data_IF_582359068995
#
_entry.id   IF_582359068995
#
_cell.length_a   1.000
_cell.length_b   1.000
_cell.length_c   1.000
_cell.angle_alpha   90.00
_cell.angle_beta   90.00
_cell.angle_gamma   90.00
#
_symmetry.space_group_name_H-M   'P 1'
#
loop_
_entity.id
_entity.type
_entity.pdbx_description
1 polymer ?
#
# COMPACT_ATOMS: atom_id res chain seq x y z
N UNK A 1 19.40 7.20 25.22
CA UNK A 1 19.11 8.19 24.27
C UNK A 1 19.52 9.46 24.43
N UNK A 2 17.88 10.29 25.13
CA UNK A 2 17.50 11.45 25.81
C UNK A 2 18.81 11.95 26.71
N UNK A 3 19.07 10.96 27.60
CA UNK A 3 21.10 11.49 28.38
C UNK A 3 22.16 11.48 27.11
N UNK A 4 21.98 11.06 26.09
CA UNK A 4 23.34 11.66 25.77
C UNK A 4 23.18 12.76 25.18
N UNK A 5 21.81 12.94 24.24
CA UNK A 5 21.83 14.18 23.63
C UNK A 5 22.01 15.72 24.64
N UNK A 6 21.45 15.13 25.44
CA UNK A 6 21.53 16.20 26.87
C UNK A 6 22.85 16.48 27.15
N UNK A 7 23.83 15.65 27.35
CA UNK A 7 25.24 15.63 28.03
C UNK A 7 25.95 16.67 26.51
N UNK A 8 25.77 15.74 25.17
CA UNK A 8 26.13 17.06 23.76
C UNK A 8 25.54 18.17 23.86
N UNK A 9 24.64 18.59 24.05
CA UNK A 9 24.30 19.72 24.01
C UNK A 9 24.17 20.46 25.17
N UNK A 10 25.24 20.35 26.56
CA UNK A 10 25.25 20.88 27.54
C UNK A 10 26.54 22.51 26.77
N UNK A 11 25.86 23.44 27.43
CA UNK A 11 26.24 24.74 27.48
C UNK A 11 26.79 24.72 25.75
N UNK A 12 25.72 24.23 24.75
CA UNK A 12 25.71 24.31 23.48
C UNK A 12 25.04 25.88 23.16
N UNK A 13 25.44 26.58 22.23
CA UNK A 13 24.45 27.89 21.77
C UNK A 13 23.52 28.19 21.20
N UNK A 14 23.71 27.01 19.91
CA UNK A 14 22.95 26.82 18.67
C UNK A 14 22.68 24.90 18.21
N UNK A 15 21.49 25.35 18.15
CA UNK A 15 20.90 23.76 17.43
C UNK A 15 20.45 23.95 15.92
N UNK A 16 21.29 23.13 15.35
CA UNK A 16 20.76 23.08 13.83
C UNK A 16 20.31 21.39 13.66
N UNK A 17 19.12 21.03 13.62
CA UNK A 17 18.26 19.76 13.06
C UNK A 17 18.53 19.47 11.48
N UNK A 18 19.22 18.53 11.37
CA UNK A 18 19.52 17.64 9.97
C UNK A 18 18.88 16.24 9.84
N UNK A 19 17.43 16.06 10.34
CA UNK A 19 16.79 15.08 9.75
C UNK A 19 15.96 14.90 8.42
N UNK A 20 15.37 14.12 8.30
CA UNK A 20 14.65 13.62 7.17
C UNK A 20 13.65 14.90 7.28
N UNK A 21 13.97 15.49 5.74
CA UNK A 21 12.91 16.62 5.56
C UNK A 21 11.34 15.93 5.55
N UNK A 22 10.47 15.33 6.01
CA UNK A 22 9.41 14.75 5.52
C UNK A 22 8.64 14.72 7.17
N UNK A 23 7.44 14.96 7.55
CA UNK A 23 6.66 14.72 8.55
C UNK A 23 7.19 13.60 10.25
N UNK A 24 7.97 12.70 9.88
CA UNK A 24 8.26 12.11 10.94
C UNK A 24 9.55 12.98 11.46
N UNK A 25 9.92 13.08 10.61
CA UNK A 25 11.74 13.98 10.63
C UNK A 25 11.16 15.10 11.43
N UNK A 26 10.69 15.82 10.94
CA UNK A 26 9.70 17.18 11.62
C UNK A 26 9.11 16.72 13.04
N UNK A 27 8.97 15.89 13.35
CA UNK A 27 8.15 14.92 14.90
C UNK A 27 9.06 14.86 15.31
N UNK A 28 9.98 14.11 15.57
CA UNK A 28 11.14 14.13 15.89
C UNK A 28 12.28 14.95 16.29
N UNK A 29 12.49 16.09 15.15
CA UNK A 29 12.77 17.34 15.43
C UNK A 29 12.40 17.82 16.66
N UNK A 30 11.22 17.93 16.97
CA UNK A 30 10.47 18.14 18.18
C UNK A 30 11.29 17.60 19.69
N UNK A 31 11.10 16.57 19.41
CA UNK A 31 11.56 15.51 20.63
C UNK A 31 13.29 15.58 20.48
N UNK A 32 13.99 15.69 19.50
CA UNK A 32 15.29 16.37 19.98
C UNK A 32 15.54 17.35 20.84
N UNK A 33 14.62 18.85 20.32
CA UNK A 33 14.22 20.34 20.88
C UNK A 33 14.07 19.94 22.22
N UNK A 34 12.93 19.13 22.35
CA UNK A 34 12.11 19.05 23.92
C UNK A 34 13.62 18.53 24.80
N UNK A 35 14.51 17.21 24.34
CA UNK A 35 15.67 16.90 24.99
C UNK A 35 16.33 17.87 25.13
N UNK A 36 16.70 18.50 24.70
CA UNK A 36 17.59 19.35 24.84
C UNK A 36 18.01 20.97 24.98
N UNK A 37 16.65 21.48 24.71
CA UNK A 37 16.38 23.27 24.85
C UNK A 37 17.02 23.27 26.74
N UNK A 38 16.37 22.49 27.69
CA UNK A 38 16.72 23.16 28.59
C UNK A 38 18.17 22.77 29.45
N UNK A 39 19.41 22.26 28.55
CA UNK A 39 20.49 22.10 29.17
C UNK A 39 21.41 23.06 28.17
N UNK A 40 20.67 23.68 27.46
CA UNK A 40 21.91 24.70 26.22
C UNK A 40 21.66 25.80 26.74
N UNK A 41 22.36 26.92 26.28
CA UNK A 41 22.69 27.98 27.11
C UNK A 41 21.67 28.78 26.72
N UNK A 42 21.88 30.41 27.68
CA UNK A 42 20.42 31.56 27.75
C UNK A 42 20.37 31.74 25.87
N UNK A 43 20.76 31.92 25.31
CA UNK A 43 21.02 32.59 24.14
C UNK A 43 21.15 31.63 22.28
N UNK A 44 20.09 31.31 21.93
CA UNK A 44 20.39 30.46 20.77
C UNK A 44 20.16 31.71 19.24
N UNK A 45 21.12 32.14 18.97
CA UNK A 45 21.39 32.68 17.76
C UNK A 45 21.66 31.61 16.17
N UNK A 46 21.13 32.12 15.23
CA UNK A 46 20.41 31.23 13.82
C UNK A 46 21.31 32.07 12.99
N UNK A 47 22.41 30.77 12.92
CA UNK A 47 23.54 30.51 11.93
C UNK A 47 23.30 29.70 10.57
N UNK A 48 23.21 30.20 9.32
CA UNK A 48 23.11 29.77 8.48
C UNK A 48 22.61 30.82 6.83
N UNK A 49 23.24 30.73 5.92
CA UNK A 49 21.71 31.22 5.12
C UNK A 49 20.53 31.69 4.75
N UNK A 50 20.08 29.89 5.24
CA UNK A 50 18.51 30.07 4.50
C UNK A 50 18.07 28.81 5.79
N UNK A 51 18.53 28.58 6.70
CA UNK A 51 17.79 28.15 7.94
C UNK A 51 16.22 28.04 8.00
N UNK A 52 15.59 27.33 7.92
CA UNK A 52 14.27 27.50 8.44
C UNK A 52 14.08 26.98 9.98
N UNK A 53 12.65 27.28 10.59
CA UNK A 53 12.37 26.69 11.55
C UNK A 53 11.44 25.49 12.02
N UNK A 54 11.39 24.10 12.32
CA UNK A 54 11.00 23.29 12.44
C UNK A 54 9.24 23.35 12.31
N UNK A 55 8.23 22.81 11.36
CA UNK A 55 7.48 22.83 10.86
C UNK A 55 6.33 22.35 12.59
N UNK A 56 6.02 22.65 13.34
CA UNK A 56 5.20 22.41 14.62
C UNK A 56 4.12 21.60 13.85
N UNK A 57 3.63 22.10 13.25
CA UNK A 57 1.82 21.65 12.38
C UNK A 57 2.13 20.11 11.84
N UNK A 58 3.19 20.21 10.76
CA UNK A 58 3.60 18.92 10.43
C UNK A 58 3.95 17.56 11.55
N UNK A 59 4.82 18.29 12.93
CA UNK A 59 4.75 17.32 13.96
C UNK A 59 3.58 16.98 14.68
N UNK A 60 3.00 18.05 14.98
CA UNK A 60 1.37 17.83 15.15
C UNK A 60 0.47 16.87 14.94
N UNK A 61 0.70 16.63 13.75
CA UNK A 61 -0.13 15.51 12.25
C UNK A 61 0.27 14.29 12.97
N UNK A 62 1.29 14.14 12.93
CA UNK A 62 2.24 12.22 13.09
C UNK A 62 2.10 12.39 14.68
N UNK A 63 1.82 13.55 15.63
CA UNK A 63 1.69 13.10 17.01
C UNK A 63 -0.03 12.32 17.12
N UNK A 64 -0.74 13.03 16.11
CA UNK A 64 -2.49 12.99 16.07
C UNK A 64 -2.86 11.31 16.07
N UNK A 65 -1.73 11.37 14.50
CA UNK A 65 -2.34 10.04 14.29
C UNK A 65 -1.77 8.70 14.85
N UNK A 66 -0.39 9.12 15.35
CA UNK A 66 0.04 7.78 16.50
C UNK A 66 -0.80 7.93 17.60
N UNK A 67 -1.59 8.60 18.20
CA UNK A 67 -2.27 8.76 19.52
C UNK A 67 -3.69 7.84 18.72
N UNK A 68 -3.79 8.23 17.80
CA UNK A 68 -5.22 7.85 17.04
C UNK A 68 -5.07 6.11 16.55
N UNK A 69 -4.16 6.00 16.13
CA UNK A 69 -3.57 4.40 15.38
C UNK A 69 -3.51 3.79 16.90
N UNK A 70 -2.80 4.05 18.39
CA UNK A 70 -2.89 3.46 19.51
C UNK A 70 -3.93 3.60 20.00
N UNK A 71 -4.85 4.85 20.12
CA UNK A 71 -6.23 4.69 21.35
C UNK A 71 -7.08 3.22 20.43
N UNK A 72 -7.53 3.69 19.31
CA UNK A 72 -7.88 3.28 18.38
C UNK A 72 -7.90 1.52 18.55
N UNK A 73 -6.55 1.30 17.73
CA UNK A 73 -5.84 -0.20 17.74
C UNK A 73 -6.01 -0.75 18.84
N UNK A 74 -5.63 -0.40 19.62
CA UNK A 74 -5.23 -1.14 21.58
C UNK A 74 -6.89 -1.04 21.71
N UNK A 75 -8.06 -0.01 21.86
CA UNK A 75 -9.17 -0.37 22.42
C UNK A 75 -9.86 -1.68 21.50
N UNK A 76 -10.12 -1.81 20.18
CA UNK A 76 -10.46 -3.10 19.47
C UNK A 76 -9.67 -4.26 19.56
N UNK A 77 -8.49 -4.23 19.75
CA UNK A 77 -7.65 -5.42 19.82
C UNK A 77 -7.88 -5.57 21.54
N UNK A 78 -7.70 -5.18 22.41
CA UNK A 78 -7.89 -5.38 23.65
C UNK A 78 -9.00 -6.31 24.32
N UNK A 79 -10.05 -5.35 23.57
CA UNK A 79 -11.78 -6.16 23.44
C UNK A 79 -11.57 -7.62 22.97
N UNK A 80 -11.41 -7.84 21.98
CA UNK A 80 -11.58 -8.72 20.68
C UNK A 80 -10.16 -10.02 21.70
N UNK A 81 -9.16 -9.74 22.12
CA UNK A 81 -7.92 -11.02 22.47
C UNK A 81 -8.79 -10.87 23.76
N UNK A 82 -9.36 -10.44 24.91
CA UNK A 82 -10.24 -10.83 25.92
C UNK A 82 -11.47 -11.47 25.63
N UNK A 83 -12.38 -11.04 24.66
CA UNK A 83 -13.26 -11.54 23.81
C UNK A 83 -13.49 -13.11 23.86
N UNK A 84 -12.26 -13.71 23.03
CA UNK A 84 -11.92 -14.66 22.78
C UNK A 84 -11.37 -15.70 23.31
N UNK A 85 -10.95 -15.22 24.38
CA UNK A 85 -9.60 -15.82 25.53
C UNK A 85 -10.49 -17.15 25.61
N UNK A 86 -9.53 -18.26 25.43
CA UNK A 86 -10.40 -19.82 25.85
C UNK A 86 -11.80 -20.28 25.18
N UNK A 87 -12.20 -19.09 24.27
CA UNK A 87 -13.79 -19.32 23.59
C UNK A 87 -14.07 -20.65 22.81
N UNK A 88 -12.71 -21.01 22.05
CA UNK A 88 -12.07 -21.57 21.11
C UNK A 88 -11.19 -22.40 20.98
N UNK A 89 -10.82 -23.96 21.18
CA UNK A 89 -9.81 -24.52 21.68
C UNK A 89 -8.52 -24.04 20.50
N UNK A 90 -8.99 -24.14 19.50
CA UNK A 90 -7.61 -23.79 17.92
C UNK A 90 -7.77 -22.57 17.71
N UNK A 91 -8.27 -21.60 18.65
CA UNK A 91 -8.14 -20.15 18.41
C UNK A 91 -7.06 -19.64 19.75
N UNK A 92 -5.45 -19.15 19.15
CA UNK A 92 -5.04 -18.36 20.00
C UNK A 92 -5.62 -17.11 19.81
N UNK A 93 -6.34 -16.41 20.84
CA UNK A 93 -6.61 -15.17 20.88
C UNK A 93 -5.85 -14.02 21.18
N UNK A 94 -4.82 -14.15 21.55
CA UNK A 94 -3.31 -13.29 20.96
C UNK A 94 -2.47 -12.70 19.91
N UNK A 95 -3.11 -13.39 18.46
CA UNK A 95 -3.07 -13.32 17.52
C UNK A 95 -4.11 -12.39 16.71
N UNK A 96 -5.38 -12.26 17.58
CA UNK A 96 -6.37 -11.41 17.12
C UNK A 96 -5.78 -9.33 17.57
N UNK A 97 -6.15 -8.80 16.23
CA UNK A 97 -5.95 -7.47 16.06
C UNK A 97 -6.26 -6.50 15.39
N UNK A 98 -7.16 -5.53 15.61
CA UNK A 98 -7.09 -3.98 15.27
C UNK A 98 -6.00 -3.23 14.81
N UNK A 99 -6.65 -2.86 13.60
CA UNK A 99 -5.77 -1.55 13.43
C UNK A 99 -6.40 -0.70 11.89
N UNK A 100 -6.75 0.96 12.47
CA UNK A 100 -7.92 1.67 11.57
C UNK A 100 -7.16 1.72 9.89
N UNK A 101 -5.80 0.98 9.72
CA UNK A 101 -5.18 1.28 8.81
C UNK A 101 -5.01 -0.28 8.29
N UNK A 102 -4.61 -1.47 9.15
CA UNK A 102 -4.61 -2.59 8.37
C UNK A 102 -5.32 -3.38 8.59
N UNK A 103 -6.41 -2.77 8.89
CA UNK A 103 -8.11 -4.29 8.73
C UNK A 103 -8.67 -3.71 7.60
N UNK A 104 -8.51 -2.58 7.44
CA UNK A 104 -8.91 -1.95 5.62
C UNK A 104 -7.92 -2.45 4.23
N UNK A 105 -6.93 -2.75 5.30
CA UNK A 105 -5.78 -3.01 3.97
C UNK A 105 -5.73 -4.81 3.83
N UNK A 106 -6.44 -5.36 4.99
CA UNK A 106 -6.59 -6.59 5.02
C UNK A 106 -7.86 -7.21 3.94
N UNK A 107 -8.73 -6.34 4.35
CA UNK A 107 -9.93 -6.49 3.88
C UNK A 107 -9.49 -7.10 2.15
N UNK A 108 -8.47 -5.98 1.29
CA UNK A 108 -8.58 -5.73 -0.11
C UNK A 108 -8.24 -7.35 -0.30
N UNK A 109 -6.86 -7.96 0.25
CA UNK A 109 -6.87 -9.20 0.17
C UNK A 109 -7.69 -10.21 0.08
N UNK A 110 -8.81 -10.22 1.19
CA UNK A 110 -9.43 -10.61 1.42
C UNK A 110 -10.77 -10.74 0.34
N UNK A 111 -10.95 -9.13 0.46
CA UNK A 111 -11.72 -9.46 -1.24
C UNK A 111 -11.65 -9.89 -2.08
N UNK A 112 -10.06 -9.44 -2.87
CA UNK A 112 -9.49 -10.38 -3.97
C UNK A 112 -10.06 -12.04 -3.72
N UNK A 113 -9.92 -12.66 -2.71
CA UNK A 113 -9.80 -14.28 -2.37
C UNK A 113 -11.47 -14.66 -2.61
N UNK A 114 -12.70 -13.91 -1.80
CA UNK A 114 -14.13 -13.96 -2.22
C UNK A 114 -13.88 -13.76 -4.13
N UNK A 115 -13.32 -12.71 -4.42
CA UNK A 115 -14.21 -12.94 -6.23
C UNK A 115 -12.94 -14.17 -6.57
N UNK A 116 -11.97 -14.46 -6.24
CA UNK A 116 -11.85 -15.88 -6.90
C UNK A 116 -12.66 -16.97 -6.93
N UNK A 117 -12.78 -17.06 -5.42
CA UNK A 117 -13.59 -18.28 -4.84
C UNK A 117 -15.25 -18.25 -5.40
N UNK A 118 -15.65 -17.26 -5.75
CA UNK A 118 -17.29 -16.46 -5.98
C UNK A 118 -16.94 -16.74 -7.81
N UNK A 119 -15.52 -17.01 -8.34
CA UNK A 119 -15.47 -16.45 -9.88
C UNK A 119 -15.90 -17.91 -10.61
N UNK A 120 -17.02 -17.89 -11.72
CA UNK A 120 -17.56 -18.97 -12.11
C UNK A 120 -17.03 -19.06 -13.41
N UNK A 121 -15.93 -19.73 -14.19
CA UNK A 121 -15.61 -19.77 -15.02
C UNK A 121 -16.77 -19.77 -16.40
N UNK A 122 -16.56 -18.73 -17.34
CA UNK A 122 -17.42 -19.08 -18.66
C UNK A 122 -17.09 -19.57 -19.65
N UNK A 123 -17.44 -20.61 -20.46
CA UNK A 123 -16.98 -20.86 -21.58
C UNK A 123 -16.67 -20.10 -22.65
N UNK A 124 -15.46 -20.04 -23.62
CA UNK A 124 -15.65 -18.99 -24.92
C UNK A 124 -15.30 -19.69 -26.07
N UNK A 125 -15.38 -19.34 -27.26
CA UNK A 125 -15.17 -19.68 -28.56
C UNK A 125 -14.26 -18.72 -29.40
N UNK A 126 -13.14 -18.70 -29.78
CA UNK A 126 -12.40 -17.21 -30.50
C UNK A 126 -12.14 -18.11 -31.88
N UNK A 127 -12.31 -17.75 -32.97
CA UNK A 127 -11.82 -17.94 -34.29
C UNK A 127 -10.30 -17.65 -34.59
N UNK A 128 -8.94 -18.59 -34.56
CA UNK A 128 -7.53 -18.31 -34.81
C UNK A 128 -8.24 -19.01 -36.24
N UNK A 129 -6.89 -17.93 -37.23
CA UNK A 129 -6.82 -18.49 -38.46
C UNK A 129 -5.14 -17.99 -38.96
N UNK A 130 -4.80 -18.87 -39.80
CA UNK A 130 -3.06 -18.63 -39.85
C UNK A 130 -3.13 -18.10 -41.25
N UNK A 131 -2.75 -17.25 -42.10
CA UNK A 131 -2.29 -17.45 -43.52
C UNK A 131 -1.03 -17.65 -43.78
N UNK A 132 -0.52 -18.07 -44.78
CA UNK A 132 0.84 -18.60 -45.10
C UNK A 132 1.23 -17.44 -46.04
N UNK A 133 2.07 -16.45 -45.74
CA UNK A 133 2.92 -15.29 -46.88
C UNK A 133 4.16 -15.62 -47.23
N UNK A 134 4.58 -15.05 -48.39
CA UNK A 134 5.97 -15.23 -49.46
C UNK A 134 5.57 -16.36 -49.71
N UNK A 135 6.67 -16.63 -50.63
CA UNK A 135 7.07 -17.84 -51.37
C UNK A 135 8.07 -18.57 -50.02
N UNK A 136 8.33 -18.14 -49.31
CA UNK A 136 9.29 -18.45 -47.87
C UNK A 136 8.47 -19.77 -47.22
N UNK A 137 7.05 -19.40 -46.89
CA UNK A 137 6.18 -20.51 -45.99
C UNK A 137 5.72 -19.81 -44.92
N UNK A 138 6.07 -18.88 -44.74
CA UNK A 138 5.98 -18.00 -43.11
C UNK A 138 4.43 -18.03 -42.89
N UNK A 139 4.29 -18.31 -41.33
CA UNK A 139 2.70 -18.79 -41.27
C UNK A 139 2.54 -17.39 -40.08
N UNK A 140 1.48 -16.84 -40.53
CA UNK A 140 1.20 -15.31 -39.90
C UNK A 140 -0.20 -15.68 -39.25
N UNK A 141 -0.15 -15.44 -37.74
CA UNK A 141 -1.58 -15.75 -37.16
C UNK A 141 -2.19 -14.57 -37.15
N UNK A 142 -3.22 -14.85 -37.31
CA UNK A 142 -4.35 -13.58 -37.80
C UNK A 142 -5.24 -13.45 -35.75
N UNK A 143 -5.12 -12.17 -35.85
CA UNK A 143 -6.20 -11.83 -34.67
C UNK A 143 -7.67 -11.04 -34.95
N UNK A 144 -8.86 -12.37 -34.73
CA UNK A 144 -10.07 -12.04 -34.59
C UNK A 144 -10.76 -10.89 -33.90
N UNK A 145 -11.26 -9.61 -35.07
CA UNK A 145 -11.60 -8.48 -34.76
C UNK A 145 -12.91 -8.48 -33.39
N UNK A 146 -13.58 -9.60 -33.24
CA UNK A 146 -14.56 -9.80 -32.34
C UNK A 146 -13.67 -10.65 -30.79
N UNK A 147 -12.57 -10.59 -30.81
CA UNK A 147 -11.63 -11.33 -29.68
C UNK A 147 -12.62 -12.98 -29.21
N UNK A 148 -13.71 -12.80 -28.60
CA UNK A 148 -14.49 -13.98 -28.09
C UNK A 148 -15.68 -13.64 -28.36
N UNK A 149 -16.19 -15.13 -28.38
CA UNK A 149 -18.05 -15.18 -28.01
C UNK A 149 -18.64 -16.31 -27.32
N UNK A 150 -19.49 -16.01 -26.25
CA UNK A 150 -20.19 -16.85 -25.12
C UNK A 150 -21.12 -17.69 -25.74
N UNK A 151 -21.26 -17.84 -26.85
CA UNK A 151 -22.49 -18.57 -27.30
C UNK A 151 -21.82 -19.94 -28.49
N UNK A 152 -22.09 -20.73 -28.46
CA UNK A 152 -21.30 -22.01 -28.93
C UNK A 152 -22.00 -22.20 -30.43
N UNK A 153 -22.93 -21.72 -30.69
CA UNK A 153 -23.85 -21.88 -32.10
C UNK A 153 -23.33 -20.22 -32.49
N UNK A 154 -23.75 -19.51 -32.25
CA UNK A 154 -23.18 -18.32 -32.87
C UNK A 154 -21.62 -18.46 -33.36
N UNK A 155 -20.69 -18.87 -32.71
CA UNK A 155 -19.50 -19.15 -32.71
C UNK A 155 -19.27 -20.06 -34.25
N UNK A 156 -19.88 -21.12 -33.94
CA UNK A 156 -20.00 -22.06 -35.03
C UNK A 156 -20.54 -21.57 -36.13
N UNK A 157 -21.50 -20.59 -35.77
CA UNK A 157 -22.03 -20.10 -37.63
C UNK A 157 -20.80 -19.58 -38.16
N UNK A 158 -19.85 -18.34 -37.20
CA UNK A 158 -18.98 -17.47 -37.89
C UNK A 158 -18.12 -18.28 -38.49
N UNK A 159 -17.36 -19.79 -37.74
CA UNK A 159 -16.85 -20.47 -38.21
C UNK A 159 -16.70 -21.13 -39.51
N UNK A 160 -17.91 -21.49 -40.01
CA UNK A 160 -18.60 -21.79 -40.98
C UNK A 160 -18.47 -21.05 -42.01
N UNK A 161 -18.72 -19.87 -41.91
CA UNK A 161 -18.55 -18.38 -42.66
C UNK A 161 -16.70 -18.49 -42.71
N UNK A 162 -16.40 -18.31 -41.96
CA UNK A 162 -14.73 -18.34 -42.06
C UNK A 162 -13.94 -19.60 -42.84
N UNK A 163 -14.61 -20.71 -42.90
CA UNK A 163 -14.02 -22.15 -43.69
C UNK A 163 -14.87 -21.92 -45.03
N UNK A 164 -15.74 -21.65 -45.78
CA UNK A 164 -16.04 -21.03 -46.70
C UNK A 164 -15.44 -19.98 -47.65
N UNK A 165 -14.44 -19.34 -47.16
CA UNK A 165 -13.98 -17.61 -47.85
C UNK A 165 -12.59 -18.33 -48.29
N UNK A 166 -12.26 -18.06 -49.49
CA UNK A 166 -11.01 -18.82 -50.22
C UNK A 166 -10.31 -17.70 -50.11
N UNK A 167 -10.34 -16.12 -49.50
CA UNK A 167 -9.18 -15.25 -48.98
C UNK A 167 -10.05 -14.80 -48.22
N UNK A 168 -8.73 -14.19 -47.09
CA UNK A 168 -8.90 -13.04 -46.35
C UNK A 168 -9.22 -11.86 -46.78
N UNK A 169 -10.16 -11.43 -46.12
CA UNK A 169 -10.34 -9.80 -46.40
C UNK A 169 -9.79 -9.14 -44.96
#
# INVERSE_FOLDING_TARGET
>A
MVGFLQREAKGASSLVLWLDCDKEGENICFEVIDSVLPVMGPQVQTAMQNLRQPNKNEALSVDARQETDLRIGCAFTRFQTKFFQGKYGDLNSRLVSFGPCQTPTLGFCVKRHDRIQSFKPETFWRISATVVAGETGERLPLVWNRDRIFDKEAAMVFLNMTTSADKAV
#
